data_IF_600157456133
#
_entry.id   IF_600157456133
#
_cell.length_a   1.000
_cell.length_b   1.000
_cell.length_c   1.000
_cell.angle_alpha   90.00
_cell.angle_beta   90.00
_cell.angle_gamma   90.00
#
_symmetry.space_group_name_H-M   'P 1'
#
loop_
_entity.id
_entity.type
_entity.pdbx_description
1 polymer ?
#
# COMPACT_ATOMS: atom_id res chain seq x y z
N UNK A 1 -8.93 6.83 11.60
CA UNK A 1 -7.41 6.48 11.62
C UNK A 1 -6.61 6.55 12.46
N UNK A 2 -6.28 7.74 12.40
CA UNK A 2 -4.86 8.45 13.53
C UNK A 2 -5.17 8.07 15.20
N UNK A 3 -6.69 8.13 15.52
CA UNK A 3 -7.35 7.93 17.23
C UNK A 3 -6.71 6.35 16.99
N UNK A 4 -6.69 5.58 16.28
CA UNK A 4 -6.58 3.72 17.09
C UNK A 4 -5.83 3.42 15.87
N UNK A 5 -4.49 3.47 14.99
CA UNK A 5 -3.86 3.14 14.23
C UNK A 5 -2.36 3.09 15.62
N UNK A 6 -2.58 2.35 16.79
CA UNK A 6 -1.36 2.25 17.83
C UNK A 6 -0.41 1.02 17.62
N UNK A 7 0.88 1.32 18.18
CA UNK A 7 1.87 0.06 18.08
C UNK A 7 1.08 -1.68 18.23
N UNK A 8 0.01 -1.71 19.08
CA UNK A 8 -0.16 -2.93 20.10
C UNK A 8 -1.45 -3.19 18.95
N UNK A 9 -2.45 -2.15 18.32
CA UNK A 9 -3.51 -2.27 17.44
C UNK A 9 -2.62 -2.75 15.86
N UNK A 10 -1.44 -2.73 15.14
CA UNK A 10 -1.16 -3.14 14.29
C UNK A 10 -0.47 -4.51 14.77
N UNK A 11 0.57 -4.72 15.45
CA UNK A 11 0.90 -5.88 15.99
C UNK A 11 -0.56 -6.66 15.79
N UNK A 12 -1.81 -6.31 16.92
CA UNK A 12 -2.83 -7.21 16.46
C UNK A 12 -3.51 -7.64 15.33
N UNK A 13 -3.37 -6.75 14.47
CA UNK A 13 -3.80 -6.96 12.54
C UNK A 13 -2.18 -7.91 12.29
N UNK A 14 -1.38 -7.35 12.56
CA UNK A 14 -0.51 -8.85 11.41
C UNK A 14 -0.13 -9.87 12.09
N UNK A 15 -0.70 -10.16 13.52
CA UNK A 15 -1.08 -11.80 14.06
C UNK A 15 -2.04 -12.09 13.63
N UNK A 16 -3.44 -11.18 13.40
CA UNK A 16 -4.50 -11.90 12.61
C UNK A 16 -4.57 -12.27 10.84
N UNK A 17 -3.77 -11.24 10.19
CA UNK A 17 -4.25 -11.25 8.80
C UNK A 17 -3.13 -11.99 8.40
N UNK A 18 -1.74 -11.84 8.95
CA UNK A 18 -0.28 -12.50 8.53
C UNK A 18 -0.32 -14.35 8.57
N UNK A 19 -1.35 -14.97 8.67
CA UNK A 19 -2.02 -16.68 8.70
C UNK A 19 -2.23 -16.71 7.33
N UNK A 20 -2.37 -15.63 6.44
CA UNK A 20 -3.11 -15.85 4.81
C UNK A 20 -4.03 -16.88 5.01
N UNK A 21 -5.20 -17.61 6.15
CA UNK A 21 -6.09 -18.68 6.15
C UNK A 21 -7.30 -17.90 6.34
N UNK A 22 -8.05 -16.85 5.42
CA UNK A 22 -9.22 -15.60 5.58
C UNK A 22 -9.72 -16.18 4.14
N UNK A 23 -8.90 -16.05 2.82
CA UNK A 23 -9.87 -16.89 1.35
C UNK A 23 -8.48 -17.22 0.72
N UNK A 24 -8.86 -17.63 0.11
CA UNK A 24 -8.22 -18.41 -1.32
C UNK A 24 -8.92 -17.93 -3.02
N UNK A 25 -8.09 -16.85 -3.17
CA UNK A 25 -8.81 -16.75 -4.36
C UNK A 25 -7.61 -16.59 -5.70
N UNK A 26 -7.42 -16.49 -7.08
CA UNK A 26 -6.98 -15.84 -7.84
C UNK A 26 -6.17 -13.83 -7.62
N UNK A 27 -5.62 -13.25 -8.01
CA UNK A 27 -5.38 -12.08 -8.41
C UNK A 27 -6.27 -11.31 -8.95
N UNK A 28 -6.79 -12.03 -10.19
CA UNK A 28 -8.15 -11.48 -11.11
C UNK A 28 -9.25 -11.50 -10.41
N UNK A 29 -9.11 -12.49 -9.56
CA UNK A 29 -10.75 -12.51 -8.42
C UNK A 29 -10.51 -11.48 -7.89
N UNK A 30 -9.90 -11.20 -6.88
CA UNK A 30 -9.61 -9.95 -6.40
C UNK A 30 -9.23 -8.58 -7.30
N UNK A 31 -9.20 -8.65 -7.90
CA UNK A 31 -9.38 -7.42 -8.77
C UNK A 31 -10.82 -7.41 -9.08
N UNK A 32 -11.58 -8.11 -9.60
CA UNK A 32 -13.18 -8.11 -9.85
C UNK A 32 -13.61 -7.58 -8.59
N UNK A 33 -13.20 -8.19 -7.40
CA UNK A 33 -13.81 -8.38 -5.96
C UNK A 33 -13.76 -6.96 -5.54
N UNK A 34 -12.83 -6.24 -5.66
CA UNK A 34 -12.26 -4.62 -5.56
C UNK A 34 -13.48 -3.82 -6.19
N UNK A 35 -13.77 -4.20 -7.29
CA UNK A 35 -15.05 -3.59 -7.92
C UNK A 35 -16.26 -3.14 -7.29
N UNK A 36 -16.63 -3.73 -6.21
CA UNK A 36 -17.40 -3.31 -5.60
C UNK A 36 -17.09 -2.72 -4.23
N UNK A 37 -16.09 -2.34 -4.34
CA UNK A 37 -15.62 -1.83 -2.87
C UNK A 37 -15.52 0.13 -3.68
N UNK A 38 -16.13 0.98 -2.47
CA UNK A 38 -15.93 2.25 -2.74
C UNK A 38 -14.74 2.94 -1.60
N UNK A 39 -13.76 3.62 -1.74
CA UNK A 39 -13.07 4.34 -0.70
C UNK A 39 -13.09 5.32 -0.61
N UNK A 40 -12.96 4.97 0.94
CA UNK A 40 -14.02 6.62 2.00
C UNK A 40 -12.90 7.62 2.40
N UNK A 41 -11.75 6.97 1.80
CA UNK A 41 -10.43 8.04 1.97
C UNK A 41 -9.89 8.62 0.89
N UNK A 42 -10.12 8.69 -0.45
CA UNK A 42 -9.62 8.88 -1.61
C UNK A 42 -10.70 10.07 -1.88
N UNK A 43 -10.14 11.53 -1.71
CA UNK A 43 -11.34 12.73 -2.40
C UNK A 43 -11.58 12.48 -3.62
N UNK A 44 -11.40 11.80 -4.62
CA UNK A 44 -11.42 12.11 -5.95
C UNK A 44 -12.32 10.72 -6.57
N UNK A 45 -12.24 9.64 -5.44
CA UNK A 45 -13.36 8.35 -6.01
C UNK A 45 -14.93 8.86 -6.40
N UNK A 46 -14.89 8.62 -7.51
CA UNK A 46 -16.26 8.85 -8.29
C UNK A 46 -16.63 7.41 -8.99
N UNK A 47 -14.96 6.82 -9.60
CA UNK A 47 -15.18 5.53 -9.90
C UNK A 47 -14.85 4.33 -8.98
N UNK A 48 -15.46 3.24 -9.95
CA UNK A 48 -14.84 1.74 -9.24
C UNK A 48 -13.53 1.55 -8.99
N UNK A 49 -12.93 0.84 -8.05
CA UNK A 49 -11.12 0.77 -8.13
C UNK A 49 -10.90 0.24 -8.98
N UNK A 50 -11.48 -0.95 -9.87
CA UNK A 50 -10.98 -1.79 -10.84
C UNK A 50 -10.52 -0.93 -11.65
N UNK A 51 -11.33 0.16 -12.11
CA UNK A 51 -10.92 1.34 -13.15
C UNK A 51 -9.86 2.15 -12.73
N UNK A 52 -9.45 2.10 -11.83
CA UNK A 52 -8.44 3.27 -11.32
C UNK A 52 -6.93 2.31 -11.43
N UNK A 53 -7.12 0.79 -10.80
CA UNK A 53 -6.21 0.07 -10.96
C UNK A 53 -6.08 -0.04 -12.78
N UNK A 54 -6.86 -0.33 -13.82
CA UNK A 54 -6.54 -0.62 -15.09
C UNK A 54 -5.56 0.91 -15.79
N UNK A 55 -6.55 1.92 -14.86
CA UNK A 55 -5.88 3.55 -15.19
C UNK A 55 -4.31 3.53 -15.65
N UNK A 56 -3.91 3.65 -14.17
CA UNK A 56 -2.69 3.04 -12.92
C UNK A 56 -1.62 2.48 -13.52
N UNK A 57 -2.24 1.12 -14.20
CA UNK A 57 -1.64 -0.01 -14.85
C UNK A 57 -1.02 0.54 -16.40
N UNK A 58 -2.06 1.20 -17.56
CA UNK A 58 -1.99 1.09 -18.46
C UNK A 58 -0.77 2.44 -19.00
N UNK A 59 -1.51 3.35 -17.40
CA UNK A 59 -0.22 4.78 -17.95
C UNK A 59 1.37 4.49 -17.07
N UNK A 60 1.21 3.13 -16.81
CA UNK A 60 3.17 2.87 -16.50
C UNK A 60 3.43 2.26 -17.85
N UNK A 61 2.23 1.25 -18.33
CA UNK A 61 2.48 0.55 -19.78
C UNK A 61 2.95 1.05 -20.83
N UNK A 62 2.09 2.35 -21.00
CA UNK A 62 2.71 3.24 -21.83
C UNK A 62 4.12 4.33 -21.60
N UNK A 63 4.35 4.73 -20.27
CA UNK A 63 5.80 5.30 -20.17
C UNK A 63 7.06 4.21 -20.10
N UNK A 64 7.11 3.17 -19.48
CA UNK A 64 7.95 2.24 -19.57
C UNK A 64 7.85 0.70 -20.13
N UNK A 65 7.64 1.17 -21.22
CA UNK A 65 6.85 -0.57 -22.27
C UNK A 65 7.48 -1.60 -21.54
N UNK A 66 8.64 -1.71 -21.21
CA UNK A 66 10.05 -2.35 -21.35
C UNK A 66 9.88 -3.12 -19.73
N UNK A 67 9.17 -2.24 -18.88
CA UNK A 67 9.59 -3.17 -17.52
C UNK A 67 7.90 -3.57 -17.01
N UNK A 68 7.51 -4.89 -17.94
CA UNK A 68 5.93 -5.58 -17.54
C UNK A 68 5.73 -6.21 -16.06
N UNK A 69 6.81 -6.05 -15.32
CA UNK A 69 6.59 -6.17 -13.85
C UNK A 69 6.04 -5.34 -12.98
N UNK A 70 6.85 -3.55 -13.77
CA UNK A 70 5.93 -2.52 -13.37
C UNK A 70 4.53 -2.39 -13.30
N UNK A 71 3.98 -2.39 -14.98
CA UNK A 71 2.64 -2.76 -14.88
C UNK A 71 2.18 -3.44 -14.70
N UNK A 72 2.46 -4.42 -14.08
CA UNK A 72 1.49 -5.47 -13.16
C UNK A 72 1.68 -4.97 -11.65
N UNK A 73 2.45 -4.26 -11.06
CA UNK A 73 2.95 -3.58 -9.98
C UNK A 73 1.53 -2.42 -10.33
N UNK A 74 1.31 -1.31 -11.18
CA UNK A 74 -0.04 -0.81 -11.71
C UNK A 74 -1.28 -0.96 -10.79
N UNK A 75 -1.32 -2.66 -11.87
CA UNK A 75 -2.56 -3.23 -11.60
C UNK A 75 -3.00 -3.44 -10.75
N UNK A 76 -2.04 -4.18 -9.38
CA UNK A 76 -2.52 -4.84 -8.04
C UNK A 76 -1.93 -4.21 -6.89
N UNK A 77 -1.23 -3.18 -7.02
CA UNK A 77 -0.84 -2.28 -5.82
C UNK A 77 -2.11 -2.30 -4.43
N UNK A 78 -3.49 -1.88 -5.01
CA UNK A 78 -4.22 -1.62 -4.49
C UNK A 78 -5.06 -3.21 -3.54
N UNK A 79 -4.30 -4.34 -4.00
CA UNK A 79 -5.10 -5.30 -4.15
C UNK A 79 -5.04 -5.48 -2.19
N UNK A 80 -4.72 -5.24 -1.24
CA UNK A 80 -5.04 -5.62 -0.02
C UNK A 80 -6.13 -4.88 0.22
N UNK A 81 -6.74 -3.63 -0.48
CA UNK A 81 -7.94 -3.87 0.60
C UNK A 81 -9.46 -4.78 0.05
N UNK A 82 -8.77 -5.82 -0.37
CA UNK A 82 -10.09 -6.70 -0.27
C UNK A 82 -9.84 -7.10 1.36
N UNK A 83 -9.45 -6.91 2.15
CA UNK A 83 -9.62 -6.70 3.67
C UNK A 83 -11.55 -6.03 4.16
N UNK A 84 -11.27 -5.09 3.22
CA UNK A 84 -12.66 -4.48 3.71
C UNK A 84 -13.93 -5.51 3.60
N UNK A 85 -13.70 -6.46 2.72
CA UNK A 85 -15.06 -7.36 2.43
C UNK A 85 -14.82 -8.50 3.45
N UNK A 86 -13.87 -8.59 4.73
CA UNK A 86 -13.94 -9.38 5.16
C UNK A 86 -13.68 -8.53 6.86
N UNK A 87 -14.36 -7.67 7.19
CA UNK A 87 -14.80 -7.32 8.15
C UNK A 87 -13.78 -5.96 9.06
N UNK A 88 -12.71 -6.00 7.96
CA UNK A 88 -11.75 -5.25 8.96
C UNK A 88 -12.49 -3.32 8.09
N UNK A 89 -12.66 -2.38 9.46
CA UNK A 89 -13.15 -0.72 8.84
C UNK A 89 -11.95 -0.65 7.61
N UNK A 90 -12.63 0.79 7.13
CA UNK A 90 -11.93 0.87 5.97
C UNK A 90 -10.47 1.90 6.57
N UNK A 91 -10.92 2.83 7.82
CA UNK A 91 -9.21 3.30 8.00
C UNK A 91 -8.28 2.32 8.97
N UNK A 92 -8.74 0.98 8.77
CA UNK A 92 -7.79 0.33 8.98
C UNK A 92 -6.82 -0.72 7.83
N UNK A 93 -7.24 0.01 6.50
CA UNK A 93 -7.32 -0.46 5.21
C UNK A 93 -6.80 0.31 4.48
N UNK A 94 -7.45 1.32 4.58
CA UNK A 94 -7.22 2.20 3.15
C UNK A 94 -6.81 3.70 3.62
N UNK A 95 -5.98 4.80 3.35
CA UNK A 95 -5.48 5.72 3.51
C UNK A 95 -4.11 5.94 4.30
N UNK A 96 -3.45 7.12 3.68
CA UNK A 96 -2.35 7.43 3.88
C UNK A 96 -1.38 6.76 5.15
N UNK A 97 -0.48 5.90 5.22
CA UNK A 97 0.01 5.49 6.01
C UNK A 97 1.46 6.09 7.07
N UNK A 98 1.65 5.98 8.16
CA UNK A 98 2.66 6.46 9.16
C UNK A 98 2.92 5.47 10.19
N UNK A 99 4.65 5.84 10.25
CA UNK A 99 5.26 4.63 11.40
C UNK A 99 4.59 4.83 12.71
N UNK A 100 4.20 3.57 13.59
CA UNK A 100 3.49 3.61 14.72
C UNK A 100 4.58 3.59 15.29
N UNK A 101 4.41 4.06 17.24
CA UNK A 101 5.86 3.96 17.75
C UNK A 101 6.87 4.60 18.06
N UNK A 102 6.65 5.62 17.13
CA UNK A 102 7.47 7.18 17.13
C UNK A 102 6.67 8.28 16.73
N UNK A 103 7.68 9.78 16.85
CA UNK A 103 6.60 10.59 17.17
C UNK A 103 6.08 10.99 15.19
N UNK A 104 4.89 11.24 15.58
CA UNK A 104 4.35 11.78 14.08
C UNK A 104 4.88 12.81 13.18
N UNK A 105 5.22 12.81 12.21
CA UNK A 105 5.08 14.31 11.74
C UNK A 105 4.37 15.05 11.33
N UNK A 106 4.88 16.14 11.09
CA UNK A 106 4.03 17.19 10.93
C UNK A 106 3.21 16.87 9.49
N UNK A 107 3.71 16.15 8.13
CA UNK A 107 3.19 16.18 7.23
C UNK A 107 2.39 15.33 6.93
N UNK A 108 1.45 15.11 7.86
CA UNK A 108 0.42 13.51 7.91
C UNK A 108 -0.17 14.56 7.78
N UNK A 109 -1.01 13.75 6.61
CA UNK A 109 -2.89 14.67 6.43
C UNK A 109 -4.05 14.72 7.83
N UNK A 110 -4.22 15.97 8.38
CA UNK A 110 -4.69 16.01 9.61
C UNK A 110 -4.16 15.74 11.12
N UNK A 111 -2.58 16.31 10.80
CA UNK A 111 -1.70 16.19 12.07
C UNK A 111 -2.05 16.80 13.15
N UNK A 112 -2.66 17.63 12.92
CA UNK A 112 -2.89 19.00 13.44
C UNK A 112 -4.31 19.02 14.51
N UNK A 113 -4.99 17.95 14.08
CA UNK A 113 -6.06 17.80 14.79
C UNK A 113 -7.30 16.58 14.68
N UNK A 114 -6.31 15.59 14.23
CA UNK A 114 -6.96 14.17 14.49
C UNK A 114 -5.83 13.05 15.21
N UNK A 115 -4.92 13.70 16.15
CA UNK A 115 -3.89 12.56 16.75
C UNK A 115 -4.34 12.88 17.96
N UNK A 116 -5.19 13.53 18.62
CA UNK A 116 -4.97 14.30 20.18
C UNK A 116 -5.54 12.83 21.26
N UNK A 117 -6.85 12.31 20.45
CA UNK A 117 -7.25 10.30 21.06
C UNK A 117 -6.31 9.81 21.44
N UNK A 118 -5.14 9.29 20.45
CA UNK A 118 -3.85 8.56 20.47
C UNK A 118 -3.26 8.14 21.48
N UNK A 119 -3.51 6.80 22.26
CA UNK A 119 -2.78 6.69 23.18
C UNK A 119 -1.18 6.61 23.31
N UNK A 120 -0.77 6.31 22.50
CA UNK A 120 0.41 6.08 22.05
C UNK A 120 1.67 7.92 21.96
N UNK A 121 0.43 8.57 21.76
CA UNK A 121 0.87 10.15 21.96
C UNK A 121 1.33 10.66 23.37
N UNK A 122 0.80 9.58 24.26
CA UNK A 122 1.20 10.08 25.95
C UNK A 122 2.01 9.20 26.06
N UNK A 123 2.36 8.23 25.85
CA UNK A 123 3.39 7.03 26.05
C UNK A 123 4.67 7.39 25.91
N UNK A 124 5.90 7.51 26.68
CA UNK A 124 7.01 7.72 26.70
C UNK A 124 7.73 7.49 25.80
N UNK A 125 7.38 5.93 25.27
CA UNK A 125 7.89 4.98 24.71
C UNK A 125 7.82 5.17 23.37
N UNK A 126 6.81 5.75 22.76
CA UNK A 126 6.58 6.03 21.38
C UNK A 126 6.49 7.55 20.87
N UNK A 127 6.50 8.66 21.85
CA UNK A 127 6.20 9.78 21.35
C UNK A 127 7.40 11.07 21.54
N UNK A 128 8.50 10.25 21.47
CA UNK A 128 9.69 11.08 20.75
C UNK A 128 10.20 10.38 19.29
N UNK A 129 10.88 11.59 18.79
CA UNK A 129 11.17 11.11 17.40
C UNK A 129 12.51 10.06 16.86
N UNK A 130 12.52 9.11 17.81
CA UNK A 130 12.82 7.72 17.62
C UNK A 130 11.62 6.79 18.33
N UNK A 131 10.88 7.39 18.60
CA UNK A 131 10.54 6.34 19.89
C UNK A 131 10.86 4.92 20.01
N UNK A 132 10.57 4.00 19.68
CA UNK A 132 11.00 2.40 19.95
C UNK A 132 12.19 1.79 18.77
N UNK A 133 12.29 2.87 17.92
CA UNK A 133 12.90 2.57 16.93
C UNK A 133 14.51 3.12 16.95
N UNK A 134 15.42 2.43 16.12
CA UNK A 134 16.97 3.46 15.99
C UNK A 134 17.01 4.04 15.08
N UNK A 135 17.66 5.36 14.75
CA UNK A 135 18.22 6.14 13.63
C UNK A 135 18.68 5.06 12.54
N UNK A 136 18.25 5.54 11.24
CA UNK A 136 18.95 4.67 9.92
C UNK A 136 18.82 3.40 10.54
N UNK A 137 17.57 2.65 10.82
CA UNK A 137 17.40 1.37 10.96
C UNK A 137 16.81 0.97 9.57
N UNK A 138 16.51 1.53 8.91
CA UNK A 138 15.82 1.03 7.88
C UNK A 138 14.10 0.54 7.48
N UNK A 139 13.08 1.23 6.51
CA UNK A 139 12.24 1.38 6.51
C UNK A 139 11.35 -0.45 7.05
N UNK A 140 12.11 -0.82 6.02
CA UNK A 140 11.86 -3.03 6.40
C UNK A 140 12.12 -2.79 8.41
N UNK A 141 12.51 -2.39 9.48
CA UNK A 141 12.59 -2.20 10.81
C UNK A 141 11.36 -1.43 11.68
N UNK A 142 10.41 -0.45 10.51
CA UNK A 142 9.31 0.11 11.30
C UNK A 142 8.29 -0.77 11.22
N UNK A 143 7.47 -0.06 12.08
CA UNK A 143 5.78 -0.69 11.99
C UNK A 143 5.08 0.09 11.36
N UNK A 144 4.62 0.61 10.21
CA UNK A 144 4.13 1.13 9.69
C UNK A 144 2.41 0.77 10.27
N UNK A 145 1.31 1.78 10.52
CA UNK A 145 -0.07 2.10 10.58
C UNK A 145 -0.46 0.64 9.72
N UNK A 146 -1.29 -0.17 9.57
CA UNK A 146 -1.51 -0.57 9.27
C UNK A 146 -2.52 -0.83 8.03
N UNK A 147 -2.70 -1.59 7.35
CA UNK A 147 -3.59 -1.03 5.60
C UNK A 147 -2.92 -2.06 4.86
N UNK A 148 -3.79 -1.94 3.47
CA UNK A 148 -3.41 -2.49 2.30
C UNK A 148 -1.86 -2.72 1.89
N UNK A 149 -1.28 -1.76 1.85
CA UNK A 149 0.43 -1.40 1.90
C UNK A 149 0.81 -2.87 2.46
N UNK A 150 0.86 -2.94 3.60
CA UNK A 150 2.14 -4.15 4.47
C UNK A 150 1.13 -5.07 4.42
N UNK A 151 -0.09 -5.33 3.87
CA UNK A 151 -1.02 -6.65 4.43
C UNK A 151 -0.51 -7.30 2.34
N UNK A 152 -0.58 -6.41 1.78
CA UNK A 152 -0.34 -7.27 0.10
C UNK A 152 0.46 -7.52 -0.03
N UNK A 153 2.00 -6.76 0.19
CA UNK A 153 3.40 -7.07 -0.01
C UNK A 153 3.65 -8.24 1.12
N UNK A 154 3.12 -8.69 2.35
CA UNK A 154 2.86 -9.81 3.28
C UNK A 154 2.39 -10.81 2.57
N UNK A 155 1.47 -11.03 1.53
CA UNK A 155 0.43 -11.91 1.09
C UNK A 155 1.67 -12.38 -0.28
N UNK A 156 1.92 -11.25 -0.71
CA UNK A 156 3.17 -11.72 -2.00
C UNK A 156 4.29 -12.08 -1.30
N UNK A 157 5.09 -11.97 -0.60
CA UNK A 157 6.09 -12.59 0.13
C UNK A 157 5.25 -13.91 0.30
N UNK A 158 4.54 -14.43 1.04
CA UNK A 158 3.83 -15.56 1.72
C UNK A 158 3.91 -16.78 0.15
N UNK A 159 3.29 -15.85 -0.87
CA UNK A 159 2.87 -16.92 -2.13
C UNK A 159 4.33 -16.98 -3.09
N UNK A 160 5.37 -16.23 -2.27
CA UNK A 160 6.52 -16.08 -2.87
C UNK A 160 6.48 -15.89 -4.61
N UNK A 161 6.24 -14.44 -4.92
CA UNK A 161 6.25 -13.87 -5.68
C UNK A 161 7.43 -13.81 -6.65
N UNK A 162 7.67 -13.73 -7.80
CA UNK A 162 8.66 -13.57 -8.68
C UNK A 162 8.91 -11.83 -8.74
N UNK A 163 7.83 -11.04 -8.65
CA UNK A 163 7.92 -9.79 -8.66
C UNK A 163 9.42 -8.93 -7.98
N UNK A 164 10.00 -7.99 -8.83
CA UNK A 164 11.52 -7.69 -8.22
C UNK A 164 11.40 -6.47 -7.13
N UNK A 165 12.47 -6.82 -6.29
CA UNK A 165 12.57 -5.64 -4.69
C UNK A 165 12.01 -4.35 -5.20
N UNK A 166 11.75 -3.57 -6.08
CA UNK A 166 11.06 -2.15 -6.08
C UNK A 166 10.11 -2.29 -6.63
N UNK A 167 9.23 -3.89 -7.09
CA UNK A 167 7.60 -3.43 -7.04
C UNK A 167 7.40 -3.52 -5.72
N UNK A 168 7.90 -4.85 -5.37
CA UNK A 168 7.61 -4.87 -3.65
C UNK A 168 7.80 -3.81 -2.66
N UNK A 169 8.48 -3.49 -2.78
CA UNK A 169 8.79 -1.52 -2.14
C UNK A 169 7.97 -0.69 -2.53
N UNK A 170 7.69 -0.87 -3.69
CA UNK A 170 6.37 0.54 -4.25
C UNK A 170 4.89 -0.23 -3.31
N UNK A 171 4.58 -1.48 -3.87
CA UNK A 171 3.66 -1.58 -2.96
C UNK A 171 3.44 -1.89 -1.91
N UNK A 172 4.59 -1.56 -0.66
CA UNK A 172 4.72 -2.03 0.61
C UNK A 172 4.62 0.04 0.73
N UNK A 173 4.66 0.79 0.50
CA UNK A 173 4.94 1.89 0.84
C UNK A 173 4.84 3.43 -0.28
N UNK A 174 3.77 3.12 -0.74
CA UNK A 174 2.36 3.54 -2.13
C UNK A 174 1.87 4.82 -1.28
N UNK A 175 0.99 4.35 0.00
CA UNK A 175 0.30 5.11 0.51
C UNK A 175 1.42 5.82 1.98
N UNK A 176 2.82 5.97 2.11
CA UNK A 176 3.77 6.22 3.20
C UNK A 176 3.60 7.96 2.24
N UNK A 177 2.74 8.92 2.17
CA UNK A 177 2.84 10.26 1.71
C UNK A 177 4.51 10.74 2.28
N UNK A 178 4.25 10.72 3.71
CA UNK A 178 5.06 11.54 4.64
C UNK A 178 6.12 11.42 4.21
N UNK A 179 6.79 10.37 3.54
CA UNK A 179 7.86 9.89 3.18
C UNK A 179 8.45 10.32 1.52
N UNK A 180 7.59 10.12 0.77
CA UNK A 180 7.78 9.76 -0.26
C UNK A 180 7.54 11.22 -1.05
N UNK A 181 6.32 12.15 -0.23
CA UNK A 181 6.08 13.13 -0.74
C UNK A 181 6.65 14.56 -0.21
N UNK A 182 6.86 14.10 1.12
CA UNK A 182 6.74 14.98 1.86
C UNK A 182 8.58 15.09 2.75
N UNK A 183 9.05 14.19 2.48
CA UNK A 183 10.50 13.85 2.61
C UNK A 183 11.02 14.14 4.67
N UNK A 184 9.58 13.38 4.81
CA UNK A 184 9.92 13.24 6.24
C UNK A 184 10.37 11.90 6.69
N UNK A 185 10.51 11.58 7.96
CA UNK A 185 10.88 9.99 7.96
C UNK A 185 12.50 9.84 7.70
N UNK A 186 13.36 10.03 6.33
CA UNK A 186 14.54 10.21 5.96
C UNK A 186 15.57 9.87 7.37
N UNK A 187 15.47 10.19 8.24
CA UNK A 187 16.32 9.79 9.75
C UNK A 187 16.31 8.31 9.80
N UNK A 188 15.02 7.36 9.36
CA UNK A 188 15.19 6.42 10.04
C UNK A 188 15.45 5.30 8.22
N UNK A 189 15.55 5.96 7.11
CA UNK A 189 16.37 5.62 5.84
C UNK A 189 18.05 5.50 5.89
N UNK A 190 17.92 4.03 5.23
CA UNK A 190 19.01 3.78 4.74
C UNK A 190 19.38 4.28 3.36
N UNK A 191 20.47 3.60 2.73
CA UNK A 191 21.07 3.95 1.35
C UNK A 191 19.95 3.48 0.22
N UNK A 192 19.50 1.72 0.66
CA UNK A 192 18.38 0.74 0.05
C UNK A 192 17.01 1.50 -0.11
N UNK A 193 16.82 2.23 1.16
CA UNK A 193 15.56 2.91 1.28
C UNK A 193 15.56 3.96 0.32
N UNK A 194 16.64 5.05 0.26
CA UNK A 194 16.57 5.96 -0.85
C UNK A 194 16.70 5.32 -2.37
N UNK A 195 17.62 4.40 -2.33
CA UNK A 195 17.61 3.77 -3.43
C UNK A 195 16.10 3.67 -4.37
N UNK A 196 15.16 3.00 -3.15
CA UNK A 196 13.80 2.52 -3.49
C UNK A 196 12.96 3.55 -3.81
N UNK A 197 13.09 4.97 -2.88
CA UNK A 197 11.95 6.48 -3.00
C UNK A 197 12.33 6.75 -4.40
N UNK A 198 12.90 6.52 -5.62
CA UNK A 198 12.75 6.88 -6.61
C UNK A 198 12.02 5.66 -7.43
N UNK A 199 11.47 4.53 -7.30
CA UNK A 199 10.74 3.79 -7.72
C UNK A 199 9.44 4.45 -7.10
N UNK A 200 8.95 4.39 -6.17
CA UNK A 200 8.26 4.99 -5.77
C UNK A 200 7.50 6.21 -5.52
N UNK A 201 8.64 7.20 -6.10
CA UNK A 201 8.08 8.65 -6.26
C UNK A 201 7.63 8.15 -7.67
N UNK A 202 8.28 7.33 -9.06
CA UNK A 202 7.83 7.05 -10.31
C UNK A 202 6.23 6.68 -10.19
N UNK A 203 6.60 5.39 -9.35
CA UNK A 203 4.80 5.17 -9.50
C UNK A 203 3.75 5.87 -8.97
N UNK A 204 4.18 6.80 -7.99
CA UNK A 204 3.17 8.05 -7.71
C UNK A 204 2.57 8.46 -8.16
N UNK A 205 3.37 8.91 -9.53
CA UNK A 205 2.85 10.06 -10.60
C UNK A 205 1.76 9.16 -11.36
N UNK A 206 1.87 7.88 -11.36
CA UNK A 206 0.54 6.56 -12.27
C UNK A 206 -0.67 6.98 -11.35
N UNK A 207 -0.14 6.56 -10.07
CA UNK A 207 -1.25 6.01 -9.39
C UNK A 207 -2.29 7.34 -9.01
N UNK A 208 -1.44 8.62 -8.63
CA UNK A 208 -2.19 9.69 -8.13
C UNK A 208 -3.22 10.81 -9.85
N UNK A 209 -2.25 11.02 -11.05
CA UNK A 209 -2.54 11.75 -11.93
C UNK A 209 -3.05 10.76 -12.70
N UNK A 210 -3.42 9.35 -12.96
CA UNK A 210 -4.12 8.96 -13.78
C UNK A 210 -5.53 8.73 -13.71
N UNK A 211 -6.03 9.17 -12.92
CA UNK A 211 -7.32 9.49 -12.38
C UNK A 211 -8.09 9.87 -14.09
N UNK A 212 -8.09 10.12 -15.40
CA UNK A 212 -7.95 10.82 -16.37
C UNK A 212 -9.83 10.38 -16.70
N UNK A 213 -10.43 11.59 -17.18
CA UNK A 213 -11.48 10.86 -18.25
C UNK A 213 -11.91 9.92 -19.10
N UNK A 214 -10.30 9.17 -19.71
CA UNK A 214 -10.62 8.20 -20.37
C UNK A 214 -10.69 7.32 -19.86
N UNK A 215 -11.69 6.18 -20.18
CA UNK A 215 -12.03 5.06 -19.36
C UNK A 215 -11.14 3.72 -20.41
N UNK A 216 -10.17 2.82 -19.54
CA UNK A 216 -9.48 1.93 -20.28
C UNK A 216 -11.02 0.80 -20.40
N UNK A 217 -10.39 0.11 -21.73
CA UNK A 217 -11.55 -1.15 -22.23
C UNK A 217 -10.92 -2.47 -21.34
N UNK A 218 -11.21 -2.65 -20.43
CA UNK A 218 -10.76 -3.83 -19.43
C UNK A 218 -11.26 -4.99 -20.03
N UNK A 219 -11.85 -5.33 -20.45
CA UNK A 219 -12.34 -6.57 -21.57
C UNK A 219 -10.93 -7.07 -22.42
N UNK A 220 -10.73 -5.81 -23.27
CA UNK A 220 -9.57 -6.29 -23.87
C UNK A 220 -7.84 -6.50 -23.66
N UNK A 221 -8.23 -5.59 -22.28
CA UNK A 221 -6.75 -5.27 -21.28
C UNK A 221 -6.47 -6.97 -20.76
N UNK A 222 -7.69 -7.71 -19.68
CA UNK A 222 -7.25 -8.79 -19.61
C UNK A 222 -6.34 -9.69 -19.88
N UNK A 223 -6.34 -9.49 -21.55
CA UNK A 223 -5.36 -11.19 -21.99
C UNK A 223 -4.24 -10.54 -22.27
N UNK A 224 -3.60 -9.07 -21.66
CA UNK A 224 -2.46 -9.05 -21.42
C UNK A 224 -2.33 -8.94 -20.29
N UNK A 225 -2.92 -8.75 -18.67
CA UNK A 225 -2.87 -8.98 -17.87
C UNK A 225 -2.86 -9.84 -16.89
N UNK A 226 -3.41 -11.00 -17.52
CA UNK A 226 -3.62 -12.56 -16.82
C UNK A 226 -2.26 -12.99 -17.45
N UNK A 227 -1.32 -13.12 -18.41
CA UNK A 227 -0.02 -13.16 -18.74
C UNK A 227 0.65 -12.78 -18.13
N UNK A 228 0.86 -11.72 -17.18
CA UNK A 228 1.90 -11.55 -16.36
C UNK A 228 1.70 -12.00 -14.66
N UNK A 229 -0.13 -11.96 -14.61
CA UNK A 229 -0.35 -12.61 -13.24
C UNK A 229 -0.02 -13.76 -13.35
N UNK A 230 0.25 -14.90 -14.44
CA UNK A 230 0.62 -16.14 -14.32
C UNK A 230 2.20 -16.22 -14.39
N UNK A 231 2.69 -14.92 -15.04
CA UNK A 231 4.03 -15.06 -14.95
C UNK A 231 4.61 -14.81 -13.49
N UNK A 232 4.14 -13.81 -12.73
CA UNK A 232 4.35 -13.10 -11.63
C UNK A 232 3.95 -14.00 -10.40
N UNK A 233 2.77 -14.17 -10.14
CA UNK A 233 1.92 -14.31 -9.39
C UNK A 233 1.06 -15.23 -9.36
N UNK A 234 1.25 -16.84 -10.30
CA UNK A 234 0.23 -17.69 -11.05
C UNK A 234 -0.77 -18.35 -9.84
N UNK A 235 -1.79 -18.68 -10.62
CA UNK A 235 -3.21 -19.39 -9.97
C UNK A 235 -3.92 -18.66 -8.72
N UNK A 236 -3.92 -19.71 -8.01
CA UNK A 236 -4.76 -19.29 -6.78
C UNK A 236 -4.43 -19.11 -5.19
N UNK A 237 -4.00 -18.23 -5.11
CA UNK A 237 -2.97 -17.65 -3.79
C UNK A 237 -4.03 -17.70 -2.45
N UNK A 238 -3.12 -17.61 -1.41
CA UNK A 238 -3.90 -17.48 0.24
C UNK A 238 -3.72 -16.62 0.54
N UNK A 239 -4.83 -15.56 0.88
CA UNK A 239 -5.14 -14.24 1.00
C UNK A 239 -5.24 -14.13 3.18
#
# INVERSE_FOLDING_TARGET
>A
MHTHQTVDFVRSRMDYWLKFDKHRMSVKDALIKLNDLIDESDPDTSLPNIIHAFQTAESIRKKHPDLDWFHLTGLIHDLGKVMTFYGEPQWAVVGDTFPVGCAWADSIVYRDSSFDDNPDGNDSRYNTKYGMYKAKCGLNNLIMSWGHDEYFYQVLKHNKTTLPDEALAMIRYHSFYPWHASEDYLYFCTEHDMKMLKWIKEFNKHDLYTKSSEMPDIEKLWSYYEKLIDKYIPGVIKW
#
